data_IF_317972722012
#
_entry.id   IF_317972722012
#
_cell.length_a   1.000
_cell.length_b   1.000
_cell.length_c   1.000
_cell.angle_alpha   90.00
_cell.angle_beta   90.00
_cell.angle_gamma   90.00
#
_symmetry.space_group_name_H-M   'P 1'
#
loop_
_entity.id
_entity.type
_entity.pdbx_description
1 polymer ?
#
# COMPACT_ATOMS: atom_id res chain seq x y z
N UNK A 1 -40.03 25.52 -12.45
CA UNK A 1 -39.23 24.13 -12.62
C UNK A 1 -37.75 24.62 -11.62
N UNK A 2 -37.99 23.42 -11.03
CA UNK A 2 -36.83 23.65 -9.73
C UNK A 2 -35.74 22.38 -9.82
N UNK A 3 -34.87 23.00 -10.13
CA UNK A 3 -34.20 22.08 -10.68
C UNK A 3 -33.18 21.72 -9.49
N UNK A 4 -33.42 20.14 -9.67
CA UNK A 4 -32.64 19.18 -8.35
C UNK A 4 -30.83 19.54 -8.19
N UNK A 5 -30.66 20.33 -7.14
CA UNK A 5 -29.29 20.23 -7.21
C UNK A 5 -28.29 18.60 -6.39
N UNK A 6 -27.96 18.02 -7.77
CA UNK A 6 -27.54 16.52 -7.17
C UNK A 6 -26.07 16.93 -6.26
N UNK A 7 -25.98 17.01 -5.27
CA UNK A 7 -24.92 16.86 -4.43
C UNK A 7 -24.07 16.04 -4.62
N UNK A 8 -22.95 15.67 -5.40
CA UNK A 8 -21.91 14.72 -5.66
C UNK A 8 -21.19 14.83 -4.21
N UNK A 9 -21.91 14.33 -2.67
CA UNK A 9 -20.67 13.77 -2.26
C UNK A 9 -19.81 12.81 -2.33
N UNK A 10 -18.62 14.46 -2.11
CA UNK A 10 -16.86 13.90 -2.18
C UNK A 10 -17.11 12.15 -1.34
N UNK A 11 -17.46 11.52 -1.71
CA UNK A 11 -16.80 9.81 -1.12
C UNK A 11 -15.03 10.01 -0.93
N UNK A 12 -14.76 10.04 0.91
CA UNK A 12 -13.35 9.82 0.52
C UNK A 12 -12.90 9.22 -0.35
N UNK A 13 -11.95 8.69 -0.97
CA UNK A 13 -11.23 8.02 -1.77
C UNK A 13 -10.41 7.19 -0.87
N UNK A 14 -10.35 5.61 -0.93
CA UNK A 14 -9.57 4.98 -0.28
C UNK A 14 -8.12 5.31 -0.10
N UNK A 15 -7.28 5.77 0.40
CA UNK A 15 -6.60 5.56 0.40
C UNK A 15 -5.72 4.32 0.88
N UNK A 16 -4.97 3.70 0.32
CA UNK A 16 -3.86 2.78 1.12
C UNK A 16 -3.60 2.86 2.65
N UNK A 17 -2.85 1.99 3.17
CA UNK A 17 -2.27 2.73 4.38
C UNK A 17 -2.16 4.20 4.53
N UNK A 18 -2.19 4.56 5.42
CA UNK A 18 -2.10 6.10 5.73
C UNK A 18 -0.70 7.08 4.84
N UNK A 19 -0.27 7.95 4.42
CA UNK A 19 0.88 8.10 3.95
C UNK A 19 1.97 7.53 5.18
N UNK A 20 2.03 7.77 6.20
CA UNK A 20 2.80 7.72 7.32
C UNK A 20 2.91 6.08 7.09
N UNK A 21 2.35 5.14 6.98
CA UNK A 21 2.49 3.57 6.93
C UNK A 21 3.22 3.55 5.23
N UNK A 22 3.06 3.96 4.53
CA UNK A 22 3.62 4.06 2.97
C UNK A 22 5.25 4.41 3.40
N UNK A 23 5.62 5.41 3.61
CA UNK A 23 6.52 5.90 3.92
C UNK A 23 7.68 4.80 5.66
N UNK A 24 6.99 4.14 6.23
CA UNK A 24 7.35 2.84 6.70
C UNK A 24 7.53 1.83 5.93
N UNK A 25 7.00 1.29 4.81
CA UNK A 25 7.44 0.44 4.24
C UNK A 25 8.58 0.79 2.88
N UNK A 26 8.83 2.21 2.54
CA UNK A 26 9.96 2.61 2.04
C UNK A 26 11.02 3.26 2.96
N UNK A 27 10.90 2.99 3.91
CA UNK A 27 12.21 3.63 5.24
C UNK A 27 12.66 2.02 5.52
N UNK A 28 11.60 1.25 5.69
CA UNK A 28 12.28 -0.18 6.16
C UNK A 28 12.78 -0.59 4.95
N UNK A 29 12.59 -1.11 3.70
CA UNK A 29 13.35 -1.02 2.17
C UNK A 29 14.51 -0.35 2.15
N UNK A 30 14.79 0.86 2.63
CA UNK A 30 16.39 1.90 2.63
C UNK A 30 17.06 0.83 4.17
N UNK A 31 16.19 0.53 4.98
CA UNK A 31 17.23 -0.19 5.74
C UNK A 31 17.78 -1.33 5.91
N UNK A 32 16.85 -2.29 4.91
CA UNK A 32 17.04 -3.68 5.02
C UNK A 32 18.23 -4.23 5.18
N UNK A 33 19.10 -3.68 4.47
CA UNK A 33 20.30 -3.94 3.67
C UNK A 33 20.20 -4.70 2.67
N UNK A 34 19.36 -4.52 2.06
CA UNK A 34 19.40 -5.31 0.81
C UNK A 34 19.47 -4.95 -0.43
N UNK A 35 19.20 -3.92 -0.73
CA UNK A 35 19.70 -2.69 -1.34
C UNK A 35 20.96 -2.31 -1.55
N UNK A 36 21.66 -2.58 -2.36
CA UNK A 36 23.32 -1.62 -3.04
C UNK A 36 23.29 -0.20 -2.70
N UNK A 37 24.70 0.39 -2.54
CA UNK A 37 24.34 1.85 -2.65
C UNK A 37 24.39 2.10 -3.76
N UNK A 38 24.67 1.58 -5.29
CA UNK A 38 24.30 1.72 -6.62
C UNK A 38 22.89 2.02 -6.54
N UNK A 39 22.17 0.69 -6.30
CA UNK A 39 20.30 0.55 -6.34
C UNK A 39 20.10 2.61 -5.47
N UNK A 40 20.01 2.21 -4.88
CA UNK A 40 19.88 3.58 -3.69
C UNK A 40 20.14 4.56 -4.58
N UNK A 41 21.24 5.19 -5.30
CA UNK A 41 21.24 5.87 -6.17
C UNK A 41 20.93 6.32 -7.24
N UNK A 42 20.83 4.87 -7.89
CA UNK A 42 19.88 5.05 -9.02
C UNK A 42 18.40 5.26 -8.53
N UNK A 43 17.35 4.94 -8.03
CA UNK A 43 16.83 4.93 -7.37
C UNK A 43 16.38 6.60 -6.99
N UNK A 44 17.22 6.95 -5.72
CA UNK A 44 17.28 8.84 -5.62
C UNK A 44 17.27 9.64 -6.89
N UNK A 45 18.43 8.95 -8.19
CA UNK A 45 18.13 9.97 -9.39
C UNK A 45 17.03 10.35 -9.97
N UNK A 46 16.38 9.14 -9.58
CA UNK A 46 14.64 8.97 -10.64
C UNK A 46 14.02 9.70 -9.50
N UNK A 47 13.87 9.56 -8.58
CA UNK A 47 13.22 10.62 -7.50
C UNK A 47 12.97 11.82 -7.86
N UNK A 48 14.86 12.58 -7.71
CA UNK A 48 15.16 13.60 -8.05
C UNK A 48 15.08 14.24 -9.50
N UNK A 49 15.06 13.56 -10.34
CA UNK A 49 14.21 13.90 -11.93
C UNK A 49 12.61 14.58 -11.80
N UNK A 50 11.56 13.66 -11.24
CA UNK A 50 10.82 14.32 -10.76
C UNK A 50 10.36 15.58 -9.82
N UNK A 51 11.32 15.83 -8.89
CA UNK A 51 11.17 16.89 -7.53
C UNK A 51 11.03 18.48 -7.93
N UNK A 52 11.78 18.54 -9.74
CA UNK A 52 11.28 19.52 -9.97
C UNK A 52 9.82 20.15 -10.53
N UNK A 53 9.10 19.21 -10.65
CA UNK A 53 7.75 18.81 -11.68
C UNK A 53 6.83 18.93 -10.28
N UNK A 54 7.57 18.71 -9.59
CA UNK A 54 6.36 17.65 -7.88
C UNK A 54 7.26 18.51 -6.68
N UNK A 55 7.38 19.43 -6.04
CA UNK A 55 8.52 19.76 -5.63
C UNK A 55 7.36 19.49 -3.91
N UNK A 56 6.49 19.81 -4.15
CA UNK A 56 4.91 19.56 -2.98
C UNK A 56 5.23 18.09 -2.54
N UNK A 57 5.08 17.25 -3.19
CA UNK A 57 5.21 15.51 -3.15
C UNK A 57 6.16 14.75 -2.69
N UNK A 58 6.87 15.14 -2.06
CA UNK A 58 8.66 14.52 -1.49
C UNK A 58 9.57 14.16 -1.87
N UNK A 59 10.30 14.95 -1.61
CA UNK A 59 11.61 15.22 -2.52
C UNK A 59 12.64 14.22 -2.04
N UNK A 60 12.23 13.33 -0.77
CA UNK A 60 13.01 12.09 -0.54
C UNK A 60 12.45 11.12 -1.13
N UNK A 61 13.24 9.33 -1.19
CA UNK A 61 12.77 8.15 -1.59
C UNK A 61 11.58 8.03 -0.93
N UNK A 62 11.70 8.20 0.88
CA UNK A 62 10.86 7.72 1.79
C UNK A 62 9.08 8.59 1.60
N UNK A 63 9.48 9.77 1.55
CA UNK A 63 8.06 10.61 1.04
C UNK A 63 7.67 10.49 -0.29
N UNK A 64 8.67 9.77 -1.46
CA UNK A 64 7.62 9.45 -2.74
C UNK A 64 6.55 8.70 -2.76
N UNK A 65 6.98 8.24 -1.69
CA UNK A 65 6.16 6.83 -1.30
C UNK A 65 4.02 6.89 -1.18
N UNK A 66 4.06 8.59 -0.54
CA UNK A 66 2.88 8.89 -1.01
C UNK A 66 2.04 9.14 -2.04
N UNK A 67 2.83 9.69 -2.94
CA UNK A 67 2.97 10.23 -4.17
C UNK A 67 1.98 9.84 -4.99
N UNK A 68 1.32 8.47 -5.37
CA UNK A 68 0.52 7.79 -6.02
C UNK A 68 -1.12 8.01 -5.44
N UNK A 69 -0.99 8.67 -4.35
CA UNK A 69 -2.05 8.73 -3.45
C UNK A 69 -2.48 10.34 -3.25
N UNK A 70 -1.41 11.28 -3.46
CA UNK A 70 -1.38 12.67 -3.74
C UNK A 70 -1.96 13.41 -5.36
N UNK A 71 -1.79 11.95 -6.08
CA UNK A 71 -2.45 12.27 -7.64
C UNK A 71 -3.74 12.46 -7.59
N UNK A 72 -4.34 11.18 -6.84
CA UNK A 72 -6.19 10.93 -6.55
C UNK A 72 -6.63 12.48 -5.63
N UNK A 73 -6.17 12.82 -4.63
CA UNK A 73 -6.05 14.32 -4.05
C UNK A 73 -6.01 15.45 -5.21
N UNK A 74 -4.94 15.54 -5.69
CA UNK A 74 -4.67 16.38 -6.68
C UNK A 74 -5.72 16.34 -8.04
N UNK A 75 -6.84 15.41 -8.20
CA UNK A 75 -7.81 15.55 -9.02
C UNK A 75 -7.66 14.52 -9.84
N UNK A 76 -6.38 13.50 -10.23
CA UNK A 76 -5.86 12.54 -11.06
C UNK A 76 -6.42 11.23 -10.38
N UNK A 77 -6.96 10.64 -10.90
CA UNK A 77 -8.11 9.02 -10.71
C UNK A 77 -7.88 8.25 -11.96
N UNK A 78 -7.23 8.63 -12.70
CA UNK A 78 -6.80 7.57 -14.22
C UNK A 78 -6.11 6.11 -13.53
N UNK A 79 -5.19 6.25 -12.60
CA UNK A 79 -4.04 5.43 -11.90
C UNK A 79 -5.29 4.72 -10.73
N UNK A 80 -6.59 5.02 -10.16
CA UNK A 80 -7.29 4.86 -8.86
C UNK A 80 -7.56 3.34 -8.43
N UNK A 81 -7.93 2.26 -9.97
CA UNK A 81 -7.90 1.01 -9.74
C UNK A 81 -6.38 0.27 -9.54
N UNK A 82 -5.58 0.91 -10.15
CA UNK A 82 -3.95 0.28 -9.61
C UNK A 82 -3.61 0.62 -8.21
N UNK A 83 -4.22 0.72 -6.97
CA UNK A 83 -3.97 0.85 -5.85
C UNK A 83 -4.78 -0.30 -5.12
N UNK A 84 -5.55 -1.25 -5.77
CA UNK A 84 -6.11 -2.65 -5.43
C UNK A 84 -6.06 -3.62 -6.00
N UNK A 85 -6.64 -4.73 -5.66
CA UNK A 85 -7.84 -6.11 -6.38
C UNK A 85 -8.52 -6.45 -5.32
N UNK A 86 -9.28 -6.25 -5.81
CA UNK A 86 -11.06 -7.09 -5.60
C UNK A 86 -10.80 -8.64 -5.69
N UNK A 87 -9.87 -9.32 -5.32
CA UNK A 87 -9.96 -10.72 -4.92
C UNK A 87 -11.26 -10.58 -3.66
N UNK A 88 -12.05 -11.77 -4.07
CA UNK A 88 -13.34 -11.92 -3.19
C UNK A 88 -13.19 -12.66 -2.15
N UNK A 89 -13.53 -12.68 -0.94
CA UNK A 89 -13.84 -13.12 0.23
C UNK A 89 -15.44 -13.18 0.29
N UNK A 90 -15.94 -14.44 -0.14
CA UNK A 90 -17.03 -14.67 -0.72
C UNK A 90 -17.94 -15.65 0.62
N UNK A 91 -18.98 -14.86 0.90
CA UNK A 91 -19.75 -15.83 2.29
C UNK A 91 -21.17 -16.11 1.41
N UNK A 92 -21.26 -15.99 0.06
CA UNK A 92 -22.33 -16.53 -0.65
C UNK A 92 -21.99 -17.72 -1.41
N UNK A 93 -22.50 -18.02 -1.90
CA UNK A 93 -22.79 -18.89 -3.55
C UNK A 93 -21.60 -18.15 -3.85
N UNK A 94 -20.22 -19.39 -4.33
CA UNK A 94 -19.06 -19.51 -4.74
C UNK A 94 -19.33 -18.73 -6.55
N UNK A 95 -20.57 -19.12 -6.59
CA UNK A 95 -20.65 -18.67 -8.31
C UNK A 95 -21.24 -17.28 -8.23
N UNK A 96 -21.58 -16.44 -7.63
CA UNK A 96 -21.98 -15.29 -7.08
C UNK A 96 -21.10 -14.29 -6.67
N UNK A 97 -19.71 -14.70 -6.46
CA UNK A 97 -18.56 -13.80 -6.64
C UNK A 97 -17.89 -13.26 -7.72
N UNK A 98 -18.04 -12.33 -8.30
CA UNK A 98 -17.30 -11.57 -9.50
C UNK A 98 -15.37 -12.14 -9.79
N UNK A 99 -15.21 -12.35 -10.35
CA UNK A 99 -13.89 -12.04 -10.67
C UNK A 99 -13.05 -10.83 -10.28
N UNK A 100 -11.98 -10.75 -9.93
CA UNK A 100 -11.25 -8.84 -9.90
C UNK A 100 -11.46 -8.69 -10.49
N UNK A 101 -11.18 -7.26 -10.93
CA UNK A 101 -10.80 -6.29 -12.18
C UNK A 101 -9.61 -6.54 -12.40
N UNK A 102 -9.60 -6.05 -13.94
CA UNK A 102 -8.18 -6.62 -15.04
C UNK A 102 -7.49 -5.62 -14.56
N UNK A 103 -7.16 -4.09 -14.32
CA UNK A 103 -6.78 -3.02 -14.26
C UNK A 103 -6.96 -2.76 -13.12
N UNK A 104 -5.95 -3.65 -12.27
CA UNK A 104 -5.68 -3.58 -10.61
C UNK A 104 -3.90 -3.61 -10.24
N UNK A 105 -3.61 -3.58 -8.96
CA UNK A 105 -2.78 -3.81 -8.25
C UNK A 105 -1.71 -4.83 -9.20
N UNK A 106 -2.14 -5.96 -8.61
CA UNK A 106 -1.21 -7.03 -9.83
C UNK A 106 -0.75 -6.67 -11.06
N UNK A 107 -1.18 -6.01 -12.34
CA UNK A 107 -1.18 -5.75 -13.41
C UNK A 107 -0.16 -4.30 -13.37
N UNK A 108 -0.71 -3.72 -12.37
CA UNK A 108 0.26 -2.20 -12.10
C UNK A 108 1.59 -2.13 -11.77
N UNK A 109 1.71 -3.27 -10.65
CA UNK A 109 3.52 -3.50 -10.16
C UNK A 109 3.86 -4.26 -11.25
N UNK A 110 3.31 -4.80 -12.35
CA UNK A 110 4.15 -5.89 -13.39
C UNK A 110 4.48 -4.75 -14.17
N UNK A 111 3.63 -3.86 -14.81
CA UNK A 111 3.49 -2.91 -15.91
C UNK A 111 4.96 -2.07 -15.64
N UNK A 112 4.67 -1.23 -14.18
CA UNK A 112 5.57 -0.83 -13.63
C UNK A 112 7.32 -0.92 -13.65
N UNK A 113 7.04 -2.03 -12.96
CA UNK A 113 8.36 -2.86 -12.66
C UNK A 113 8.98 -3.00 -14.75
N UNK A 114 8.09 -3.46 -15.69
CA UNK A 114 8.72 -3.52 -16.84
C UNK A 114 9.04 -2.30 -17.29
N UNK A 115 8.26 -1.66 -16.89
CA UNK A 115 8.84 -0.03 -17.57
C UNK A 115 10.42 0.57 -17.29
N UNK A 116 10.00 0.14 -15.69
CA UNK A 116 11.13 0.75 -14.70
C UNK A 116 12.72 -0.37 -15.05
N UNK A 117 12.45 -1.04 -15.65
CA UNK A 117 13.77 -2.33 -15.78
C UNK A 117 14.27 -2.27 -17.16
N UNK A 118 13.46 -1.52 -18.04
CA UNK A 118 13.17 -1.78 -19.80
C UNK A 118 14.38 -0.54 -20.16
N UNK A 119 15.28 -0.95 -20.60
CA UNK A 119 16.99 0.03 -21.46
C UNK A 119 16.26 0.89 -21.80
N UNK A 120 14.96 0.75 -22.60
CA UNK A 120 14.19 1.75 -24.30
C UNK A 120 13.27 2.35 -23.63
N UNK A 121 12.77 2.15 -22.13
CA UNK A 121 11.75 3.24 -21.50
C UNK A 121 12.17 4.81 -21.30
N UNK A 122 11.83 5.90 -21.49
CA UNK A 122 12.31 7.40 -20.86
C UNK A 122 12.69 7.30 -20.11
N UNK A 123 12.98 8.50 -18.98
CA UNK A 123 13.25 8.54 -17.89
C UNK A 123 12.45 8.97 -17.20
N UNK A 124 11.77 10.03 -17.90
CA UNK A 124 10.42 10.58 -17.21
C UNK A 124 9.36 9.29 -17.14
N UNK A 125 9.45 8.02 -17.57
CA UNK A 125 8.10 7.30 -17.76
C UNK A 125 9.16 6.48 -16.31
N UNK A 126 10.06 5.71 -16.79
CA UNK A 126 10.79 5.49 -15.25
C UNK A 126 10.56 6.01 -14.17
N UNK A 127 11.16 7.39 -13.72
CA UNK A 127 10.62 8.20 -12.89
C UNK A 127 9.01 8.05 -11.77
N UNK A 128 8.21 7.78 -12.56
CA UNK A 128 6.79 8.21 -12.67
C UNK A 128 6.68 6.32 -12.00
N UNK A 129 6.83 5.34 -12.85
CA UNK A 129 6.24 4.44 -12.27
C UNK A 129 7.51 3.95 -10.98
N UNK A 130 8.65 4.14 -10.81
CA UNK A 130 9.35 3.76 -9.66
C UNK A 130 8.53 4.49 -8.13
N UNK A 131 7.83 5.26 -8.90
CA UNK A 131 6.48 6.30 -7.61
C UNK A 131 5.88 5.17 -7.58
N UNK A 132 5.37 4.54 -8.07
CA UNK A 132 4.26 4.11 -8.13
C UNK A 132 4.49 2.66 -7.49
N UNK A 133 5.71 2.07 -7.93
CA UNK A 133 6.35 0.64 -7.29
C UNK A 133 6.69 0.77 -5.86
N UNK A 134 6.75 2.38 -5.53
CA UNK A 134 7.00 2.31 -4.21
C UNK A 134 6.01 2.50 -3.20
N UNK A 135 4.98 3.01 -3.66
CA UNK A 135 3.59 3.39 -3.05
C UNK A 135 2.59 1.39 -3.12
N UNK A 136 2.91 1.48 -4.29
CA UNK A 136 1.96 -0.40 -4.07
C UNK A 136 2.44 -1.28 -3.93
N UNK A 137 3.68 -1.24 -3.57
CA UNK A 137 4.44 -1.97 -2.38
C UNK A 137 3.60 -2.06 -1.00
N UNK A 138 3.82 -0.80 -0.48
CA UNK A 138 2.61 -0.80 0.34
C UNK A 138 1.01 -1.32 0.36
N UNK A 139 0.25 -0.58 -1.00
CA UNK A 139 -0.94 -1.31 -0.90
C UNK A 139 -1.16 -2.65 -0.95
N UNK A 140 -0.48 -3.29 -1.83
CA UNK A 140 -0.52 -4.97 -1.87
C UNK A 140 -0.34 -5.54 -0.67
N UNK A 141 0.26 -5.19 0.30
CA UNK A 141 0.26 -5.47 1.47
C UNK A 141 -0.38 -5.45 2.68
N UNK A 142 -1.24 -4.18 2.60
CA UNK A 142 -2.14 -3.45 3.37
C UNK A 142 -3.56 -4.97 3.12
N UNK A 143 -4.27 -6.22 3.55
CA UNK A 143 -5.03 -6.55 3.36
C UNK A 143 -6.19 -6.35 2.55
N UNK A 144 -6.74 -5.35 2.76
CA UNK A 144 -8.11 -5.13 2.58
C UNK A 144 -7.80 -4.47 0.79
N UNK A 145 -6.67 -4.15 0.39
CA UNK A 145 -6.14 -3.43 -0.89
C UNK A 145 -6.30 -4.73 -1.48
N UNK A 146 -6.40 -6.17 -1.13
CA UNK A 146 -6.51 -7.16 -2.03
C UNK A 146 -7.78 -8.14 -1.80
N UNK A 147 -8.76 -7.51 -0.99
CA UNK A 147 -10.00 -8.40 -1.25
C UNK A 147 -11.16 -7.33 -1.17
N UNK A 148 -12.45 -8.16 -1.53
CA UNK A 148 -13.69 -7.66 -0.94
C UNK A 148 -14.63 -8.31 -0.67
N UNK A 149 -15.53 -8.34 0.40
CA UNK A 149 -16.43 -9.22 1.07
C UNK A 149 -17.29 -9.12 0.64
N UNK A 150 -18.24 -10.09 -0.63
CA UNK A 150 -19.40 -10.55 -0.69
C UNK A 150 -20.42 -11.16 0.08
N UNK A 151 -21.29 -10.76 0.57
CA UNK A 151 -21.85 -10.90 1.59
C UNK A 151 -23.66 -10.86 1.32
N UNK A 152 -24.95 -11.64 1.57
CA UNK A 152 -26.21 -10.71 2.24
C UNK A 152 -26.13 -9.92 2.31
N UNK A 153 -25.39 -9.31 2.47
CA UNK A 153 -25.11 -7.50 3.53
C UNK A 153 -24.82 -6.50 2.46
N UNK A 154 -23.54 -7.26 1.59
CA UNK A 154 -22.66 -6.63 0.54
C UNK A 154 -22.63 -7.69 -0.81
N UNK A 155 -24.13 -7.50 -1.28
CA UNK A 155 -23.91 -8.40 -2.16
C UNK A 155 -23.29 -8.03 -3.65
N UNK A 156 -23.05 -6.93 -3.67
CA UNK A 156 -21.66 -6.02 -4.76
C UNK A 156 -20.44 -6.03 -3.94
N UNK A 157 -20.07 -6.24 -3.40
CA UNK A 157 -18.43 -6.38 -2.59
C UNK A 157 -18.90 -5.19 -1.40
N UNK A 158 -17.97 -4.96 -0.39
CA UNK A 158 -18.36 -4.06 0.50
C UNK A 158 -16.68 -2.66 -0.29
N UNK A 159 -16.18 -3.17 -0.83
CA UNK A 159 -15.13 -2.14 -1.41
C UNK A 159 -13.99 -2.15 -0.55
N UNK A 160 -13.32 -3.62 -0.40
CA UNK A 160 -12.74 -3.01 0.73
C UNK A 160 -12.63 -3.10 2.13
N UNK A 161 -14.11 -3.38 2.84
CA UNK A 161 -14.01 -2.87 3.96
C UNK A 161 -14.51 -0.98 4.27
N UNK A 162 -14.35 -0.67 3.08
CA UNK A 162 -14.74 0.91 2.75
C UNK A 162 -16.32 1.23 3.38
N UNK A 163 -16.71 0.00 3.38
CA UNK A 163 -18.37 -0.16 3.51
C UNK A 163 -19.05 -1.09 4.11
N UNK A 164 -17.40 -1.74 5.11
CA UNK A 164 -17.89 -2.28 6.67
C UNK A 164 -17.56 -1.64 7.60
N UNK A 165 -19.03 -1.31 8.74
CA UNK A 165 -19.14 -0.38 9.61
C UNK A 165 -18.64 -0.97 10.80
N UNK A 166 -18.04 -0.18 11.44
CA UNK A 166 -17.49 -0.13 12.79
C UNK A 166 -17.45 0.31 13.57
N UNK A 167 -17.23 0.25 14.78
CA UNK A 167 -17.43 1.47 16.35
C UNK A 167 -16.41 1.21 17.16
N UNK A 168 -16.04 1.87 17.96
CA UNK A 168 -15.31 2.02 18.77
C UNK A 168 -13.71 3.71 19.02
N UNK A 169 -13.90 4.11 17.70
CA UNK A 169 -13.02 5.07 17.33
C UNK A 169 -14.06 6.48 17.12
N UNK A 170 -12.77 7.82 17.52
CA UNK A 170 -13.41 8.77 17.11
C UNK A 170 -13.10 9.05 15.85
N UNK A 171 -12.10 8.57 15.00
CA UNK A 171 -11.59 9.27 14.11
C UNK A 171 -11.66 8.45 12.73
N UNK A 172 -12.45 7.37 13.15
CA UNK A 172 -13.05 6.35 11.76
C UNK A 172 -14.47 5.63 12.10
N UNK A 173 -15.16 5.18 11.21
CA UNK A 173 -15.90 4.09 11.33
C UNK A 173 -16.13 3.21 10.16
N UNK A 174 -14.90 3.19 9.84
CA UNK A 174 -14.86 2.32 8.32
C UNK A 174 -13.72 1.14 8.88
N UNK A 175 -14.21 -0.25 8.48
CA UNK A 175 -12.79 -0.92 8.81
C UNK A 175 -11.50 -1.04 7.94
N UNK A 176 -11.73 -0.22 6.70
CA UNK A 176 -10.48 0.29 5.78
C UNK A 176 -9.91 0.83 6.13
N UNK A 177 -10.08 2.16 6.69
CA UNK A 177 -9.45 3.16 7.52
C UNK A 177 -9.04 2.80 9.00
N UNK A 178 -9.43 1.64 9.45
CA UNK A 178 -9.12 1.56 10.55
C UNK A 178 -7.38 0.56 10.35
N UNK A 179 -7.55 -0.23 9.38
CA UNK A 179 -6.60 -1.24 8.99
C UNK A 179 -4.87 0.12 8.20
N UNK A 180 -5.75 1.60 7.66
CA UNK A 180 -4.87 2.18 6.70
C UNK A 180 -4.21 3.17 8.06
N UNK A 181 -4.74 3.46 8.94
CA UNK A 181 -3.99 3.73 10.25
C UNK A 181 -3.19 2.86 11.12
N UNK A 182 -2.67 1.78 10.55
CA UNK A 182 -2.61 0.78 11.60
C UNK A 182 -3.27 0.24 12.89
N UNK A 183 -4.46 0.37 12.93
CA UNK A 183 -4.81 0.04 14.28
C UNK A 183 -5.01 1.05 15.04
N UNK A 184 -4.21 2.48 14.77
CA UNK A 184 -4.61 3.46 15.62
C UNK A 184 -3.12 3.75 15.75
N UNK A 185 -2.04 3.27 15.32
CA UNK A 185 -0.26 3.16 15.60
C UNK A 185 0.12 4.49 14.57
N UNK A 186 -0.71 4.85 13.49
CA UNK A 186 -0.28 5.91 12.67
C UNK A 186 -1.59 6.79 12.02
N UNK A 187 -1.51 8.00 11.79
CA UNK A 187 -2.71 8.69 11.47
C UNK A 187 -2.58 9.52 9.94
N UNK A 188 -2.01 9.29 9.52
CA UNK A 188 -1.59 10.43 8.17
C UNK A 188 -1.55 11.62 8.14
N UNK A 189 -0.72 12.13 9.43
CA UNK A 189 -0.87 13.75 10.31
C UNK A 189 0.71 14.00 10.27
N UNK A 190 1.69 13.24 9.37
CA UNK A 190 3.46 13.80 9.55
C UNK A 190 3.32 14.42 8.60
N UNK A 191 4.09 15.83 8.67
CA UNK A 191 3.88 16.64 7.78
C UNK A 191 4.85 16.20 6.32
N UNK A 192 4.57 16.79 5.77
CA UNK A 192 5.70 16.81 4.38
C UNK A 192 5.86 18.38 3.74
N UNK A 193 7.17 18.44 3.10
CA UNK A 193 8.22 17.80 3.50
C UNK A 193 8.33 17.20 4.65
N UNK A 194 9.29 15.98 4.73
CA UNK A 194 9.35 16.25 6.38
C UNK A 194 10.65 17.10 7.11
N UNK A 195 9.69 17.32 8.52
CA UNK A 195 10.99 17.84 9.33
C UNK A 195 11.53 16.78 10.31
N UNK A 196 12.93 17.41 10.57
CA UNK A 196 13.59 16.68 12.06
C UNK A 196 12.39 15.86 12.75
N UNK A 197 11.46 16.60 13.28
CA UNK A 197 10.34 15.45 14.14
C UNK A 197 9.38 14.30 13.40
N UNK A 198 9.11 14.36 12.16
CA UNK A 198 9.26 13.23 11.58
C UNK A 198 9.72 12.61 11.35
N UNK A 199 11.05 12.95 10.26
CA UNK A 199 12.10 11.77 10.31
C UNK A 199 12.23 11.21 11.26
N UNK A 200 12.54 12.09 12.80
CA UNK A 200 12.68 10.74 13.88
C UNK A 200 11.61 10.09 13.59
N UNK A 201 10.51 10.67 13.84
CA UNK A 201 9.40 9.66 14.02
C UNK A 201 9.11 7.93 13.35
N UNK A 202 9.25 8.45 12.04
CA UNK A 202 9.70 7.38 11.00
C UNK A 202 10.84 6.78 10.98
N UNK A 203 12.34 6.86 11.58
CA UNK A 203 13.44 6.48 11.32
C UNK A 203 12.89 5.32 13.00
N UNK A 204 12.41 6.07 13.93
CA UNK A 204 12.66 4.99 15.34
C UNK A 204 11.35 4.14 15.68
N UNK A 205 10.24 4.25 14.56
CA UNK A 205 9.24 3.77 14.19
C UNK A 205 9.62 2.27 13.20
N UNK A 206 10.18 2.70 12.22
CA UNK A 206 11.03 1.71 11.55
C UNK A 206 12.18 0.80 12.22
N UNK A 207 13.01 1.34 12.75
CA UNK A 207 13.51 0.38 14.09
C UNK A 207 12.84 -0.55 14.65
N UNK A 208 12.04 -0.23 15.30
CA UNK A 208 10.86 -0.96 15.98
C UNK A 208 10.91 -2.25 14.73
N UNK A 209 10.11 -1.97 13.57
CA UNK A 209 9.21 -2.69 12.92
C UNK A 209 10.90 -4.21 12.51
N UNK A 210 11.89 -3.48 12.22
CA UNK A 210 13.23 -4.47 11.54
C UNK A 210 13.68 -5.03 12.93
N UNK A 211 13.65 -4.61 13.93
CA UNK A 211 14.15 -5.26 15.26
C UNK A 211 12.34 -6.62 15.37
N UNK A 212 11.27 -6.49 15.47
CA UNK A 212 10.66 -7.18 15.70
C UNK A 212 10.46 -8.26 14.42
N UNK A 213 10.87 -8.09 13.62
CA UNK A 213 10.43 -8.65 12.17
C UNK A 213 12.03 -8.36 11.21
N UNK A 214 13.20 -9.15 11.68
CA UNK A 214 13.97 -8.44 11.09
C UNK A 214 13.87 -10.08 9.69
N UNK A 215 14.77 -9.34 8.53
CA UNK A 215 14.46 -9.62 7.20
C UNK A 215 15.11 -10.96 7.13
N UNK A 216 16.22 -11.76 8.23
CA UNK A 216 16.71 -13.30 8.28
C UNK A 216 14.99 -13.96 9.14
N UNK A 217 13.96 -13.59 9.20
CA UNK A 217 12.83 -14.22 9.71
C UNK A 217 12.01 -14.32 8.93
N UNK A 218 12.33 -13.62 7.83
CA UNK A 218 10.82 -13.73 6.72
C UNK A 218 11.52 -13.71 5.10
N UNK A 219 12.65 -14.48 5.28
CA UNK A 219 13.13 -15.33 4.26
C UNK A 219 12.36 -16.10 3.65
N UNK A 220 11.18 -17.21 3.64
CA UNK A 220 10.37 -17.56 2.84
C UNK A 220 9.61 -16.85 2.11
N UNK A 221 8.73 -15.46 2.63
CA UNK A 221 7.77 -14.50 2.33
C UNK A 221 8.61 -13.88 1.21
N UNK A 222 9.57 -13.32 1.72
CA UNK A 222 10.54 -12.29 0.94
C UNK A 222 11.33 -13.13 -0.55
N UNK A 223 11.32 -13.92 -0.57
CA UNK A 223 12.31 -15.14 -1.38
C UNK A 223 10.73 -15.08 -2.61
N UNK A 224 9.33 -15.08 -2.39
CA UNK A 224 8.70 -15.34 -3.13
C UNK A 224 8.38 -13.81 -3.98
N UNK A 225 8.79 -13.56 -4.95
CA UNK A 225 8.66 -12.40 -5.96
C UNK A 225 7.79 -12.61 -7.10
N UNK A 226 6.68 -13.42 -6.80
CA UNK A 226 5.11 -13.52 -7.45
C UNK A 226 4.09 -12.41 -6.92
N UNK A 227 4.14 -11.33 -7.71
CA UNK A 227 3.19 -10.41 -7.12
C UNK A 227 1.65 -10.83 -7.15
N UNK A 228 1.03 -11.99 -7.82
CA UNK A 228 0.13 -12.55 -7.64
C UNK A 228 -0.05 -13.14 -6.49
N UNK A 229 0.76 -13.68 -5.84
CA UNK A 229 0.92 -14.63 -4.23
C UNK A 229 0.81 -13.63 -3.41
N UNK A 230 1.44 -12.40 -3.66
CA UNK A 230 1.50 -11.24 -2.83
C UNK A 230 -0.19 -10.76 -2.45
N UNK A 231 -0.71 -10.49 -3.64
CA UNK A 231 -2.20 -10.07 -3.62
C UNK A 231 -2.47 -11.36 -2.63
N UNK A 232 -2.44 -12.81 -3.21
CA UNK A 232 -3.28 -13.60 -2.47
C UNK A 232 -3.38 -14.04 -0.52
N UNK A 233 -2.13 -13.39 -0.27
CA UNK A 233 -1.37 -13.99 1.18
C UNK A 233 -2.37 -12.41 1.62
N UNK A 234 -2.03 -11.62 1.32
CA UNK A 234 -3.11 -10.66 2.01
C UNK A 234 -4.75 -10.89 2.05
N UNK A 235 -5.23 -11.63 0.63
CA UNK A 235 -6.73 -11.86 0.64
C UNK A 235 -6.85 -12.70 1.89
N UNK A 236 -6.04 -13.99 1.88
CA UNK A 236 -5.98 -14.57 2.83
C UNK A 236 -5.63 -14.41 4.55
N UNK A 237 -5.23 -13.02 4.71
CA UNK A 237 -5.13 -12.46 6.10
C UNK A 237 -6.53 -11.38 6.23
N UNK A 238 -7.07 -10.74 4.79
CA UNK A 238 -8.13 -10.51 5.01
C UNK A 238 -9.75 -11.87 5.30
N UNK A 239 -9.53 -12.55 4.42
CA UNK A 239 -10.26 -13.75 5.39
C UNK A 239 -10.44 -14.02 6.37
N UNK A 240 -9.31 -14.41 7.32
CA UNK A 240 -9.06 -15.08 8.20
C UNK A 240 -9.04 -14.19 9.36
N UNK A 241 -8.64 -13.11 9.14
CA UNK A 241 -8.17 -11.86 10.41
C UNK A 241 -9.60 -11.02 10.24
N UNK A 242 -9.14 -10.00 8.85
CA UNK A 242 -9.19 -8.88 9.45
C UNK A 242 -10.67 -8.34 9.52
N UNK A 243 -11.88 -9.51 8.78
CA UNK A 243 -13.05 -9.59 8.41
C UNK A 243 -13.95 -10.16 9.50
N UNK A 244 -12.73 -10.53 10.71
CA UNK A 244 -13.75 -11.21 11.91
C UNK A 244 -14.00 -10.00 12.80
N UNK A 245 -13.41 -8.84 12.38
CA UNK A 245 -14.06 -7.90 12.97
C UNK A 245 -15.49 -7.66 12.96
N UNK A 246 -16.05 -7.41 14.24
CA UNK A 246 -17.46 -7.14 14.76
C UNK A 246 -17.90 -5.78 14.13
N UNK A 247 -19.10 -5.70 13.62
CA UNK A 247 -19.70 -4.99 12.95
C UNK A 247 -20.36 -3.52 13.61
N UNK A 248 -20.55 -2.09 13.56
CA UNK A 248 -21.49 -1.63 14.16
C UNK A 248 -22.73 -2.19 14.35
N UNK A 249 -23.49 -1.86 15.65
CA UNK A 249 -22.83 -1.00 17.05
C UNK A 249 -21.90 -1.57 17.85
N UNK A 250 -21.24 -2.93 17.78
CA UNK A 250 -21.00 -3.58 18.74
C UNK A 250 -18.81 -2.85 18.32
N UNK A 251 -18.61 -2.65 19.48
CA UNK A 251 -17.02 -2.01 19.43
C UNK A 251 -15.75 -3.35 18.97
N UNK A 252 -15.01 -2.56 18.32
CA UNK A 252 -13.95 -3.64 17.96
C UNK A 252 -13.10 -3.96 19.23
N UNK A 253 -13.18 -5.50 20.04
CA UNK A 253 -11.83 -5.81 21.11
C UNK A 253 -10.91 -4.85 21.02
N UNK A 254 -9.82 -5.09 22.43
CA UNK A 254 -8.87 -5.18 22.43
C UNK A 254 -7.99 -6.05 21.80
N UNK A 255 -8.44 -7.35 21.77
CA UNK A 255 -7.87 -8.42 21.49
C UNK A 255 -7.64 -8.24 20.05
N UNK A 256 -8.57 -8.09 19.57
CA UNK A 256 -8.07 -7.65 17.88
C UNK A 256 -7.88 -6.99 17.24
N UNK A 257 -7.27 -5.48 18.23
CA UNK A 257 -6.10 -4.12 18.38
C UNK A 257 -4.98 -5.09 18.14
N UNK A 258 -4.62 -5.34 19.89
CA UNK A 258 -3.39 -6.09 19.91
C UNK A 258 -2.69 -7.27 18.60
N UNK A 259 -3.46 -7.93 18.60
CA UNK A 259 -3.43 -8.85 16.90
C UNK A 259 -3.25 -8.31 16.09
N UNK A 260 -4.38 -7.10 15.45
CA UNK A 260 -3.95 -6.39 14.17
C UNK A 260 -2.94 -5.97 13.80
N UNK A 261 -2.24 -5.08 14.93
CA UNK A 261 -1.20 -3.83 14.91
C UNK A 261 -0.28 -5.22 15.18
N UNK A 262 -0.16 -6.48 15.30
CA UNK A 262 1.25 -7.21 15.21
C UNK A 262 1.27 -7.54 13.93
N UNK A 263 0.06 -7.89 13.18
CA UNK A 263 0.27 -8.30 11.72
C UNK A 263 0.50 -7.49 10.32
N UNK A 264 -0.02 -6.00 11.24
CA UNK A 264 0.47 -4.90 10.49
C UNK A 264 1.65 -4.35 10.42
N UNK A 265 2.58 -4.25 11.45
CA UNK A 265 4.40 -4.29 11.49
C UNK A 265 4.61 -6.01 10.41
N UNK A 266 4.21 -6.75 10.76
CA UNK A 266 4.63 -7.91 9.66
C UNK A 266 4.01 -7.22 8.61
N UNK A 267 3.28 -7.13 7.98
CA UNK A 267 3.07 -6.61 6.90
C UNK A 267 3.83 -5.67 6.16
N UNK A 268 4.04 -4.30 6.96
CA UNK A 268 5.18 -3.41 6.40
C UNK A 268 6.55 -3.68 6.26
N UNK A 269 6.96 -4.97 6.94
CA UNK A 269 7.94 -5.10 7.01
C UNK A 269 8.44 -6.09 5.81
N UNK A 270 7.29 -7.11 5.40
CA UNK A 270 7.43 -8.25 4.14
C UNK A 270 6.94 -6.78 2.74
N UNK A 271 6.14 -6.20 3.16
CA UNK A 271 6.44 -5.13 1.84
C UNK A 271 7.75 -4.17 1.43
N UNK A 272 8.49 -3.55 2.39
CA UNK A 272 9.55 -3.10 3.04
C UNK A 272 10.73 -3.73 2.42
N UNK A 273 10.76 -5.24 2.62
CA UNK A 273 12.11 -5.90 2.75
C UNK A 273 11.54 -6.92 0.76
N UNK A 274 10.21 -6.78 0.55
CA UNK A 274 10.08 -7.14 -0.95
C UNK A 274 10.29 -5.98 -1.97
N UNK A 275 9.71 -4.56 -1.78
CA UNK A 275 10.18 -3.56 -2.36
C UNK A 275 11.85 -3.49 -2.60
N UNK A 276 12.68 -3.88 -1.20
CA UNK A 276 14.32 -3.57 -2.12
C UNK A 276 14.85 -4.42 -2.47
N UNK A 277 14.23 -5.96 -2.56
CA UNK A 277 14.32 -7.15 -3.34
C UNK A 277 14.15 -6.75 -4.71
N UNK A 278 13.15 -6.04 -5.06
CA UNK A 278 12.48 -5.98 -6.32
C UNK A 278 13.49 -5.06 -6.83
N UNK A 279 13.58 -3.65 -6.61
CA UNK A 279 14.52 -2.67 -6.73
C UNK A 279 15.91 -3.00 -6.92
N UNK A 280 16.24 -4.11 -6.02
CA UNK A 280 17.66 -4.42 -6.41
C UNK A 280 17.94 -5.07 -8.02
N UNK A 281 16.41 -6.08 -7.92
CA UNK A 281 16.85 -6.62 -9.00
C UNK A 281 16.30 -5.97 -10.26
N UNK A 282 15.59 -5.05 -10.57
CA UNK A 282 15.54 -4.08 -11.25
C UNK A 282 16.90 -2.90 -12.18
N UNK A 283 17.51 -2.59 -10.65
CA UNK A 283 18.66 -2.29 -10.73
C UNK A 283 20.26 -2.49 -11.25
N UNK A 284 19.76 -3.87 -10.99
CA UNK A 284 21.36 -4.58 -10.83
C UNK A 284 21.55 -5.66 -11.92
N UNK A 285 20.52 -6.30 -12.10
CA UNK A 285 19.55 -7.37 -13.16
C UNK A 285 19.75 -6.50 -14.60
N UNK A 286 20.04 -5.38 -14.65
CA UNK A 286 19.52 -4.94 -16.32
C UNK A 286 21.51 -5.08 -16.37
N UNK A 287 22.37 -5.14 -15.37
CA UNK A 287 23.57 -5.23 -16.13
C UNK A 287 24.25 -6.59 -16.67
N UNK A 288 22.94 -7.07 -16.22
CA UNK A 288 23.50 -8.73 -16.54
C UNK A 288 23.03 -8.92 -17.93
N UNK A 289 23.32 -8.98 -19.31
CA UNK A 289 22.95 -9.23 -20.34
C UNK A 289 21.70 -10.37 -21.19
N UNK A 290 20.32 -9.98 -21.83
CA UNK A 290 19.48 -11.18 -22.45
C UNK A 290 19.65 -12.27 -21.37
N UNK A 291 17.62 -12.40 -21.26
CA UNK A 291 17.10 -13.48 -21.36
C UNK A 291 16.38 -13.19 -22.51
#
# INVERSE_FOLDING_TARGET
MARAAVLFALLPSASAWFCDGHMLVASVALKSGIMSSSTVASANALIDYLVADYPSTGPSFTESACWADDLKSSGVYQEANWHFIDLPVCRLDSSACPPPQEDNIVWAITEAHSTTYSKKSATLDKARQLRFIIHFLGDIHQPLHAASLFSSQFPSGDRGGNSYPIAGFSWTNELHALWDGGLGQWYGDIPRPLNATGQDWIDAFTDKIVVAYPASALQPEIGNVNVSSWAEESNALADSFVYTAPQAPSPIPEAYITQGEDMVLRQVAIGGYRLASLLEYIFTAGAFSEL
#
